data_IF_207828931471
#
_entry.id   IF_207828931471
#
_cell.length_a   1.000
_cell.length_b   1.000
_cell.length_c   1.000
_cell.angle_alpha   90.00
_cell.angle_beta   90.00
_cell.angle_gamma   90.00
#
_symmetry.space_group_name_H-M   'P 1'
#
loop_
_entity.id
_entity.type
_entity.pdbx_description
1 polymer ?
#
# COMPACT_ATOMS: atom_id res chain seq x y z
N UNK A 1 30.96 -0.09 1.23
CA UNK A 1 30.25 1.06 0.97
C UNK A 1 29.78 1.75 1.89
N UNK A 2 29.28 3.30 1.97
CA UNK A 2 28.83 3.74 2.88
C UNK A 2 27.77 4.87 2.57
N UNK A 3 26.57 4.26 3.04
CA UNK A 3 25.29 4.79 2.62
C UNK A 3 24.97 5.67 3.93
N UNK A 4 24.04 7.00 3.86
CA UNK A 4 23.63 7.62 4.08
C UNK A 4 22.51 6.66 5.20
N UNK A 5 22.33 7.65 6.28
CA UNK A 5 20.51 6.46 7.17
C UNK A 5 19.83 6.29 6.41
N UNK A 6 19.68 7.93 5.22
CA UNK A 6 17.86 7.80 4.56
C UNK A 6 18.53 7.23 3.41
N UNK A 7 19.28 6.64 2.66
CA UNK A 7 19.47 5.63 1.34
C UNK A 7 19.65 4.40 2.30
N UNK A 8 19.87 3.67 3.42
CA UNK A 8 19.61 2.89 4.56
C UNK A 8 18.06 2.64 4.29
N UNK A 9 17.17 3.51 4.56
CA UNK A 9 15.44 3.67 4.84
C UNK A 9 15.35 3.31 3.57
N UNK A 10 15.81 3.59 2.34
CA UNK A 10 15.07 3.57 1.56
C UNK A 10 15.09 2.46 0.56
N UNK A 11 16.65 2.13 0.98
CA UNK A 11 16.82 0.26 0.52
C UNK A 11 15.92 -0.65 1.70
N UNK A 12 15.32 -0.33 2.71
CA UNK A 12 14.95 -1.37 3.46
C UNK A 12 13.38 -1.37 3.45
N UNK A 13 13.25 0.00 2.85
CA UNK A 13 11.73 -0.12 2.06
C UNK A 13 11.98 -0.71 1.07
N UNK A 14 12.25 -0.89 0.10
CA UNK A 14 12.66 -1.38 -1.07
C UNK A 14 12.41 -2.80 -0.64
N UNK A 15 13.12 -3.22 0.18
CA UNK A 15 13.71 -5.15 0.21
C UNK A 15 12.36 -5.15 1.42
N UNK A 16 11.51 -4.51 2.05
CA UNK A 16 10.41 -4.60 2.40
C UNK A 16 8.99 -5.06 1.91
N UNK A 17 9.17 -3.87 0.23
CA UNK A 17 8.26 -3.97 -0.69
C UNK A 17 8.38 -4.92 -1.48
N UNK A 18 9.50 -5.46 -2.02
CA UNK A 18 9.60 -6.63 -2.75
C UNK A 18 9.48 -7.81 -2.04
N UNK A 19 9.46 -8.11 -0.61
CA UNK A 19 8.78 -8.83 0.57
C UNK A 19 7.78 -9.68 0.11
N UNK A 20 6.60 -8.00 0.55
CA UNK A 20 5.19 -7.94 0.95
C UNK A 20 4.75 -8.21 -1.03
N UNK A 21 5.46 -7.57 -2.23
CA UNK A 21 5.41 -8.04 -3.22
C UNK A 21 5.43 -10.03 -3.53
N UNK A 22 6.26 -10.29 -3.33
CA UNK A 22 6.61 -12.16 -3.14
C UNK A 22 5.43 -12.49 -2.90
N UNK A 23 5.10 -11.83 -1.27
CA UNK A 23 3.93 -12.55 -0.52
C UNK A 23 2.82 -12.49 -0.99
N UNK A 24 2.11 -10.85 -1.70
CA UNK A 24 1.04 -11.29 -2.42
C UNK A 24 1.09 -12.05 -3.94
N UNK A 25 1.62 -12.52 -4.69
CA UNK A 25 1.83 -12.82 -5.64
C UNK A 25 2.01 -14.53 -5.07
N UNK A 26 1.76 -15.04 -3.98
CA UNK A 26 1.66 -16.37 -3.27
C UNK A 26 0.39 -16.38 -3.09
N UNK A 27 -0.59 -15.29 -3.02
CA UNK A 27 -2.10 -15.41 -2.70
C UNK A 27 -2.07 -15.31 -0.99
N UNK A 28 -1.08 -14.30 -0.17
CA UNK A 28 -1.05 -13.89 1.15
C UNK A 28 -1.81 -12.50 1.02
N UNK A 29 -2.46 -12.18 2.43
CA UNK A 29 -3.04 -10.96 2.21
C UNK A 29 -1.90 -10.34 3.02
N UNK A 30 -1.29 -9.18 2.64
CA UNK A 30 -0.50 -8.11 3.32
C UNK A 30 -1.41 -7.66 4.72
N UNK A 31 0.07 -7.24 5.70
CA UNK A 31 -0.20 -6.96 6.81
C UNK A 31 -0.44 -5.45 6.67
N UNK A 32 -0.38 -4.18 7.53
CA UNK A 32 -0.36 -3.02 7.71
C UNK A 32 0.90 -2.61 6.93
N UNK A 33 1.83 -3.03 7.86
CA UNK A 33 3.37 -2.46 7.39
C UNK A 33 3.63 -2.92 6.06
N UNK A 34 3.35 -4.10 5.65
CA UNK A 34 3.29 -4.60 4.76
C UNK A 34 2.72 -4.31 3.02
N UNK A 35 1.68 -3.49 3.67
CA UNK A 35 1.06 -2.53 2.54
C UNK A 35 1.85 -1.44 2.34
N UNK A 36 1.89 -0.75 3.36
CA UNK A 36 2.84 0.32 3.00
C UNK A 36 3.84 0.30 2.31
N UNK A 37 4.64 -0.79 2.60
CA UNK A 37 6.05 -1.05 2.37
C UNK A 37 5.72 -1.03 0.54
N UNK A 38 4.87 -1.79 0.28
CA UNK A 38 4.45 -2.21 -1.39
C UNK A 38 3.84 -0.54 -1.59
N UNK A 39 3.32 -0.27 -1.46
CA UNK A 39 2.85 1.34 -1.94
C UNK A 39 3.99 2.29 -1.84
N UNK A 40 5.19 1.71 -0.99
CA UNK A 40 5.86 3.34 -0.79
C UNK A 40 6.89 2.47 -1.87
N UNK A 41 7.48 1.60 -1.87
CA UNK A 41 8.75 0.86 -2.77
C UNK A 41 8.20 1.00 -4.50
N UNK A 42 6.55 0.76 -4.90
CA UNK A 42 6.84 1.41 -6.20
C UNK A 42 6.43 2.31 -6.40
N UNK A 43 5.38 3.48 -5.89
CA UNK A 43 5.65 4.86 -6.13
C UNK A 43 6.96 5.28 -6.06
N UNK A 44 8.41 4.90 -5.00
CA UNK A 44 9.54 6.03 -5.33
C UNK A 44 10.05 4.98 -6.71
N UNK A 45 10.19 4.18 -7.09
CA UNK A 45 10.16 3.39 -8.70
C UNK A 45 9.35 4.14 -9.46
N UNK A 46 8.54 4.61 -9.73
CA UNK A 46 7.42 4.98 -10.53
C UNK A 46 8.13 6.25 -10.41
N UNK A 47 8.31 7.13 -9.57
CA UNK A 47 9.17 8.95 -9.82
C UNK A 47 10.57 8.35 -10.03
N UNK A 48 10.91 7.50 -10.25
CA UNK A 48 12.69 7.18 -10.78
C UNK A 48 11.83 7.29 -12.27
N UNK A 49 11.20 6.38 -12.58
CA UNK A 49 10.74 6.63 -14.10
C UNK A 49 10.51 8.08 -14.37
N UNK A 50 9.58 8.41 -13.86
CA UNK A 50 9.57 9.86 -14.41
C UNK A 50 8.38 10.44 -14.09
N UNK A 51 7.20 9.51 -13.17
CA UNK A 51 5.89 10.12 -13.17
C UNK A 51 5.73 11.15 -11.90
N UNK A 52 4.92 12.19 -13.16
CA UNK A 52 4.55 13.37 -11.84
C UNK A 52 4.03 12.99 -10.29
N UNK A 53 4.02 14.19 -9.42
CA UNK A 53 3.21 13.81 -8.21
C UNK A 53 1.66 13.42 -7.93
N UNK A 54 0.81 14.39 -9.15
CA UNK A 54 -0.24 14.10 -9.47
C UNK A 54 -0.14 12.44 -9.53
N UNK A 55 0.74 11.75 -11.01
CA UNK A 55 0.39 10.76 -11.10
C UNK A 55 0.79 9.81 -10.15
N UNK A 56 1.76 9.82 -9.14
CA UNK A 56 1.93 8.83 -8.15
C UNK A 56 0.41 8.89 -7.28
N UNK A 57 0.44 10.11 -7.05
CA UNK A 57 -1.16 10.04 -6.19
C UNK A 57 -2.03 8.88 -6.20
N UNK A 58 -2.33 9.34 -8.12
CA UNK A 58 -3.48 8.68 -8.84
C UNK A 58 -3.20 7.06 -8.68
N UNK A 59 -2.07 6.64 -9.12
CA UNK A 59 -1.37 5.14 -8.76
C UNK A 59 -1.34 4.76 -7.60
N UNK A 60 -0.98 5.26 -6.49
CA UNK A 60 -0.85 4.75 -5.39
C UNK A 60 -2.47 4.20 -4.47
N UNK A 61 -3.34 5.02 -5.12
CA UNK A 61 -4.77 4.96 -4.40
C UNK A 61 -5.20 3.48 -5.61
N UNK A 62 -4.51 3.30 -6.23
CA UNK A 62 -5.10 2.15 -7.66
C UNK A 62 -4.51 0.51 -7.36
N UNK A 63 -3.44 0.57 -6.56
CA UNK A 63 -2.43 -0.60 -6.07
C UNK A 63 -2.79 -1.97 -5.53
N UNK A 64 -3.55 -1.62 -4.27
CA UNK A 64 -4.23 -2.72 -3.40
C UNK A 64 -5.37 -2.62 -3.49
N UNK A 65 -6.41 -3.86 -2.89
CA UNK A 65 -8.24 -3.54 -2.94
C UNK A 65 -8.17 -4.33 -1.36
N UNK A 66 -9.20 -4.07 -0.91
CA UNK A 66 -9.15 -4.81 0.68
C UNK A 66 -9.27 -6.50 0.52
N UNK A 67 -9.23 -7.00 -0.76
CA UNK A 67 -9.05 -8.31 -1.12
C UNK A 67 -7.55 -8.60 -0.76
N UNK A 68 -6.81 -8.01 -0.47
CA UNK A 68 -5.04 -7.99 -0.90
C UNK A 68 -4.82 -7.42 0.32
N UNK A 69 -5.16 -7.36 1.46
CA UNK A 69 -4.91 -6.93 2.45
C UNK A 69 -5.78 -7.51 4.03
N UNK A 70 -5.16 -7.75 4.74
CA UNK A 70 -5.40 -8.60 6.21
C UNK A 70 -6.64 -7.66 6.38
N UNK A 71 -7.91 -8.66 6.93
CA UNK A 71 -9.07 -7.51 7.89
C UNK A 71 -8.19 -6.75 8.86
N UNK A 72 -9.05 -5.41 8.68
CA UNK A 72 -8.78 -4.00 9.66
C UNK A 72 -7.76 -3.30 9.21
N UNK A 73 -6.79 -3.89 7.86
CA UNK A 73 -5.71 -3.05 7.59
C UNK A 73 -6.57 -2.03 6.56
N UNK A 74 -7.30 -1.50 5.86
CA UNK A 74 -8.06 -0.59 4.99
C UNK A 74 -8.87 0.29 5.76
N UNK A 75 -9.38 0.12 7.28
CA UNK A 75 -9.45 0.97 8.08
C UNK A 75 -8.88 1.49 8.80
N UNK A 76 -7.11 1.00 9.07
CA UNK A 76 -6.08 1.87 9.92
C UNK A 76 -5.49 2.70 8.96
N UNK A 77 -5.67 2.19 7.32
CA UNK A 77 -4.70 2.93 6.24
C UNK A 77 -5.28 3.93 5.77
N UNK A 78 -5.32 5.45 6.49
CA UNK A 78 -5.99 6.35 6.05
C UNK A 78 -5.11 6.81 4.57
N UNK A 79 -3.74 7.31 4.93
CA UNK A 79 -2.88 8.07 3.93
C UNK A 79 -1.47 7.17 4.29
N UNK A 80 -0.81 7.56 3.16
CA UNK A 80 0.70 7.24 3.25
C UNK A 80 1.25 8.31 2.35
N UNK A 81 1.99 8.67 3.46
CA UNK A 81 3.59 9.83 3.01
C UNK A 81 4.82 9.76 2.77
N UNK A 82 5.09 9.69 1.73
CA UNK A 82 6.77 9.64 1.42
C UNK A 82 7.19 10.99 0.63
N UNK A 83 8.36 10.68 0.79
CA UNK A 83 9.64 11.54 0.52
C UNK A 83 10.03 10.88 -1.28
N UNK A 84 9.21 11.76 -2.50
CA UNK A 84 10.62 11.08 -3.64
C UNK A 84 11.12 12.63 -4.32
N UNK A 85 12.27 12.21 -5.15
CA UNK A 85 12.95 12.93 -5.56
C UNK A 85 12.28 12.91 -7.23
N UNK A 86 12.07 14.38 -7.49
CA UNK A 86 11.60 14.83 -8.96
C UNK A 86 12.58 15.43 -9.21
N UNK A 87 12.74 16.00 -10.69
CA UNK A 87 13.65 16.48 -11.49
C UNK A 87 14.12 18.06 -11.14
N UNK A 88 13.02 18.74 -10.47
CA UNK A 88 12.78 19.91 -9.55
C UNK A 88 13.29 20.03 -8.09
N UNK A 89 13.46 18.59 -7.69
CA UNK A 89 13.99 18.37 -5.91
C UNK A 89 12.59 17.26 -5.65
N UNK A 90 13.17 17.55 -4.53
CA UNK A 90 12.40 16.41 -2.73
C UNK A 90 11.03 16.68 -3.12
N UNK A 91 9.58 16.65 -3.00
CA UNK A 91 8.36 16.41 -3.02
C UNK A 91 8.01 15.22 -1.49
N UNK A 92 6.97 16.07 -1.01
CA UNK A 92 6.22 14.84 -0.05
C UNK A 92 4.71 14.63 -0.93
N UNK A 93 4.76 13.24 -1.63
CA UNK A 93 3.56 12.77 -1.81
C UNK A 93 2.54 12.20 -0.78
N UNK A 94 1.87 12.44 -0.77
CA UNK A 94 0.45 11.84 -0.12
C UNK A 94 -0.84 11.16 -0.71
N UNK A 95 -0.74 10.14 -0.68
CA UNK A 95 -1.33 9.18 -0.72
C UNK A 95 -2.73 8.99 -0.22
N UNK A 96 -4.23 9.67 -0.19
CA UNK A 96 -5.15 9.06 0.52
C UNK A 96 -6.25 7.86 0.34
N UNK A 97 -6.41 7.43 1.75
CA UNK A 97 -7.45 6.30 0.97
C UNK A 97 -6.85 5.03 0.08
N UNK A 98 -5.66 4.51 0.38
CA UNK A 98 -5.00 3.80 -0.71
C UNK A 98 -5.24 2.22 -1.12
N UNK A 99 -5.92 1.70 0.17
CA UNK A 99 -6.90 0.82 -0.26
C UNK A 99 -8.35 0.40 -1.02
N UNK A 100 -8.57 -0.17 -2.10
CA UNK A 100 -9.68 0.07 -2.80
C UNK A 100 -11.42 -0.39 -2.13
N UNK A 101 -12.08 -0.36 -1.71
CA UNK A 101 -13.08 -1.39 -1.29
C UNK A 101 -13.29 -2.03 -2.54
N UNK A 102 -13.52 -3.62 -2.36
CA UNK A 102 -13.69 -4.33 -3.36
C UNK A 102 -15.54 -4.05 -4.01
N UNK A 103 -15.83 -4.58 -5.67
CA UNK A 103 -17.09 -4.63 -5.60
C UNK A 103 -18.51 -4.79 -4.38
N UNK A 104 -18.19 -6.06 -4.05
CA UNK A 104 -19.17 -6.09 -2.55
C UNK A 104 -19.05 -5.35 -1.42
N UNK A 105 -18.32 -4.62 -1.27
CA UNK A 105 -18.10 -3.57 0.10
C UNK A 105 -18.91 -2.72 -0.60
N UNK A 106 -18.46 -2.13 -1.96
CA UNK A 106 -19.41 -1.13 -2.41
C UNK A 106 -20.73 -1.41 -2.66
N UNK A 107 -21.42 -2.55 -2.50
CA UNK A 107 -22.65 -3.15 -3.10
C UNK A 107 -23.34 -3.04 -1.63
N UNK A 108 -22.56 -3.64 -0.46
CA UNK A 108 -23.22 -4.10 0.87
C UNK A 108 -23.10 -3.00 1.92
N UNK A 109 -22.22 -2.00 1.57
CA UNK A 109 -21.71 -1.20 2.35
C UNK A 109 -20.65 -1.38 3.02
N UNK A 110 -19.47 -0.68 3.46
CA UNK A 110 -17.88 -1.52 4.12
C UNK A 110 -18.33 -2.15 5.58
N UNK A 111 -19.36 -1.32 6.25
CA UNK A 111 -19.34 -2.12 7.94
C UNK A 111 -20.19 -3.61 7.53
N UNK A 112 -21.38 -3.28 6.83
CA UNK A 112 -21.74 -5.05 6.35
C UNK A 112 -21.23 -5.83 6.05
N UNK A 113 -20.04 -6.00 5.11
CA UNK A 113 -18.75 -6.28 4.83
C UNK A 113 -18.04 -7.36 5.77
N UNK A 114 -17.80 -5.86 6.49
CA UNK A 114 -16.85 -6.58 7.47
C UNK A 114 -16.64 -7.34 8.89
N UNK A 115 -18.83 -7.13 8.50
CA UNK A 115 -19.40 -8.22 10.14
C UNK A 115 -19.70 -9.42 9.09
N UNK A 116 -19.78 -9.51 7.80
CA UNK A 116 -20.28 -11.13 7.11
C UNK A 116 -18.88 -11.82 6.90
N UNK A 117 -17.43 -10.62 6.64
CA UNK A 117 -16.34 -11.46 6.87
C UNK A 117 -15.82 -11.61 8.28
N UNK A 118 -16.32 -11.10 9.63
CA UNK A 118 -15.81 -11.46 10.33
C UNK A 118 -16.98 -12.98 11.40
N UNK A 119 -18.22 -13.41 10.64
CA UNK A 119 -18.24 -14.62 10.79
C UNK A 119 -17.87 -15.64 10.20
N UNK A 120 -17.65 -15.13 8.55
CA UNK A 120 -16.83 -16.40 7.99
C UNK A 120 -15.84 -16.92 8.93
N UNK A 121 -14.58 -15.98 9.58
CA UNK A 121 -13.50 -16.30 9.89
C UNK A 121 -13.95 -16.89 11.06
N UNK A 122 -14.90 -16.64 12.18
CA UNK A 122 -15.16 -17.44 13.00
C UNK A 122 -15.66 -18.99 12.73
N UNK A 123 -16.34 -19.12 11.53
CA UNK A 123 -16.89 -20.46 11.17
C UNK A 123 -15.76 -21.37 10.64
N UNK A 124 -14.52 -20.72 10.61
CA UNK A 124 -13.22 -21.46 9.79
C UNK A 124 -12.27 -22.09 11.05
N UNK A 125 -13.24 -21.51 11.96
CA UNK A 125 -12.31 -21.93 13.56
C UNK A 125 -12.56 -23.31 13.88
#
# INVERSE_FOLDING_TARGET
MHLTPREQERLMTHLAGELAKQRKARGLKLNYPEAIAYITSELLELARDGLSVTELMSRGRHMLTSDDVMDGVAEMLHEIQLEATFPDGTKLVTVHEPIIPTQQEKLIGKGRFYVIKAQRALRKM
#
